data_IF_319351698449
#
_entry.id   IF_319351698449
#
_cell.length_a   1.000
_cell.length_b   1.000
_cell.length_c   1.000
_cell.angle_alpha   90.00
_cell.angle_beta   90.00
_cell.angle_gamma   90.00
#
_symmetry.space_group_name_H-M   'P 1'
#
loop_
_entity.id
_entity.type
_entity.pdbx_description
1 polymer ?
#
# COMPACT_ATOMS: atom_id res chain seq x y z
N UNK A 1 19.96 6.87 -16.56
CA UNK A 1 19.33 5.70 -15.07
C UNK A 1 20.00 5.79 -14.13
N UNK A 2 19.42 6.14 -13.64
CA UNK A 2 19.96 6.58 -12.12
C UNK A 2 20.38 5.57 -10.63
N UNK A 3 21.65 4.89 -11.04
CA UNK A 3 21.56 3.68 -9.49
C UNK A 3 21.91 4.33 -8.37
N UNK A 4 21.13 3.77 -7.15
CA UNK A 4 21.11 4.25 -5.75
C UNK A 4 21.60 3.47 -5.27
N UNK A 5 22.83 3.47 -4.45
CA UNK A 5 23.42 2.30 -3.24
C UNK A 5 22.77 2.53 -1.54
N UNK A 6 22.69 1.86 -1.06
CA UNK A 6 21.94 1.62 0.28
C UNK A 6 23.51 1.04 1.09
N UNK A 7 24.08 2.08 1.77
CA UNK A 7 25.27 1.80 2.53
C UNK A 7 25.18 2.55 3.64
N UNK A 8 25.51 2.49 5.10
CA UNK A 8 26.33 3.27 6.19
C UNK A 8 28.13 3.24 5.73
N UNK A 9 28.49 2.12 5.41
CA UNK A 9 30.25 2.26 5.10
C UNK A 9 30.84 3.31 4.71
N UNK A 10 31.68 4.18 5.14
CA UNK A 10 32.31 5.03 4.82
C UNK A 10 32.97 4.77 3.40
N UNK A 11 33.58 3.74 3.06
CA UNK A 11 34.37 3.32 1.83
C UNK A 11 33.85 2.78 0.54
N UNK A 12 32.48 1.99 1.13
CA UNK A 12 31.53 1.61 0.05
C UNK A 12 30.76 3.15 -0.78
N UNK A 13 30.57 3.97 -0.06
CA UNK A 13 30.13 5.25 -0.01
C UNK A 13 31.25 5.88 -1.06
N UNK A 14 32.31 6.19 -0.81
CA UNK A 14 33.41 6.97 -1.69
C UNK A 14 33.29 6.50 -2.58
N UNK A 15 33.55 4.87 -2.66
CA UNK A 15 33.25 4.17 -3.91
C UNK A 15 32.32 4.58 -5.06
N UNK A 16 31.49 4.42 -4.30
CA UNK A 16 30.11 4.88 -4.59
C UNK A 16 29.73 6.02 -5.83
N UNK A 17 30.24 6.85 -4.73
CA UNK A 17 29.74 8.38 -5.43
C UNK A 17 30.61 9.02 -6.35
N UNK A 18 32.23 8.12 -6.44
CA UNK A 18 33.18 8.14 -7.47
C UNK A 18 32.71 7.88 -8.79
N UNK A 19 31.56 6.41 -8.80
CA UNK A 19 31.37 6.06 -9.88
C UNK A 19 30.15 6.43 -10.26
N UNK A 20 29.49 7.83 -10.11
CA UNK A 20 28.70 8.55 -10.55
C UNK A 20 26.96 7.73 -9.36
N UNK A 21 27.43 7.18 -8.65
CA UNK A 21 25.67 6.43 -8.10
C UNK A 21 25.46 7.57 -6.31
N UNK A 22 24.30 7.50 -6.61
CA UNK A 22 23.50 7.89 -5.41
C UNK A 22 23.64 7.57 -4.17
N UNK A 23 24.20 7.63 -3.05
CA UNK A 23 24.32 7.55 -1.76
C UNK A 23 22.77 7.47 -0.81
N UNK A 24 22.30 6.39 -0.47
CA UNK A 24 21.07 6.22 0.78
C UNK A 24 21.82 5.65 2.19
N UNK A 25 20.85 6.60 2.83
CA UNK A 25 21.62 5.65 4.39
C UNK A 25 20.85 4.74 4.61
N UNK A 26 20.72 3.79 5.50
CA UNK A 26 20.24 2.20 5.47
C UNK A 26 18.69 2.99 6.36
N UNK A 27 19.00 4.40 7.62
CA UNK A 27 17.95 4.61 7.95
C UNK A 27 16.98 5.77 6.88
N UNK A 28 17.58 6.60 5.80
CA UNK A 28 16.49 6.52 4.91
C UNK A 28 15.85 5.66 4.05
N UNK A 29 16.38 4.46 3.93
CA UNK A 29 15.81 3.21 2.97
C UNK A 29 14.77 2.76 4.04
N UNK A 30 15.00 2.77 5.22
CA UNK A 30 13.82 2.32 6.11
C UNK A 30 12.79 2.91 6.34
N UNK A 31 12.95 4.31 6.43
CA UNK A 31 11.96 5.10 6.42
C UNK A 31 11.29 4.81 4.76
N UNK A 32 11.91 5.11 3.61
CA UNK A 32 10.96 4.61 2.73
C UNK A 32 10.20 3.56 2.05
N UNK A 33 10.61 2.26 3.17
CA UNK A 33 10.46 0.65 3.24
C UNK A 33 8.76 1.27 3.50
N UNK A 34 9.13 1.72 4.82
CA UNK A 34 8.05 1.57 5.68
C UNK A 34 6.57 2.85 5.29
N UNK A 35 6.84 3.67 4.44
CA UNK A 35 6.23 4.88 3.52
C UNK A 35 5.27 4.26 2.70
N UNK A 36 6.38 3.12 2.20
CA UNK A 36 6.06 2.18 0.92
C UNK A 36 4.79 1.29 1.31
N UNK A 37 5.25 0.74 2.51
CA UNK A 37 4.05 -0.25 3.08
C UNK A 37 3.30 -0.15 3.53
N UNK A 38 3.07 1.24 4.36
CA UNK A 38 1.86 2.17 4.41
C UNK A 38 1.12 2.32 3.51
N UNK A 39 1.64 3.25 2.35
CA UNK A 39 0.86 3.70 1.01
C UNK A 39 0.37 2.30 0.53
N UNK A 40 1.21 1.41 0.51
CA UNK A 40 -0.10 0.33 -0.56
C UNK A 40 -0.48 -0.34 0.64
N UNK A 41 -0.79 -0.82 1.88
CA UNK A 41 -1.43 -1.11 3.29
C UNK A 41 -2.81 -0.17 2.74
N UNK A 42 -2.60 1.08 3.00
CA UNK A 42 -4.08 1.86 2.76
C UNK A 42 -4.71 1.90 1.26
N UNK A 43 -3.96 1.82 0.23
CA UNK A 43 -4.46 1.84 -1.12
C UNK A 43 -5.31 0.29 -1.18
N UNK A 44 -4.95 -0.92 -1.07
CA UNK A 44 -5.13 -2.09 -0.68
C UNK A 44 -6.18 -2.12 -0.02
N UNK A 45 -6.22 -1.56 1.43
CA UNK A 45 -7.59 -1.69 2.31
C UNK A 45 -8.82 -0.46 1.53
N UNK A 46 -8.17 0.92 1.18
CA UNK A 46 -9.57 1.26 0.43
C UNK A 46 -9.80 0.64 -0.77
N UNK A 47 -9.26 0.25 -1.71
CA UNK A 47 -9.82 -1.04 -2.60
C UNK A 47 -10.58 -1.59 -2.25
N UNK A 48 -10.26 -2.77 -1.10
CA UNK A 48 -11.20 -3.63 0.10
C UNK A 48 -12.54 -3.12 0.26
N UNK A 49 -12.30 -1.77 1.34
CA UNK A 49 -13.64 -1.72 1.16
C UNK A 49 -14.38 -0.64 -0.09
N UNK A 50 -14.17 -0.11 -0.88
CA UNK A 50 -14.91 0.24 -2.30
C UNK A 50 -15.15 -1.23 -3.07
N UNK A 51 -14.67 -2.57 -2.89
CA UNK A 51 -15.25 -3.41 -3.34
C UNK A 51 -16.56 -4.34 -2.44
N UNK A 52 -16.52 -4.17 -0.76
CA UNK A 52 -16.89 -4.52 0.11
C UNK A 52 -18.40 -3.28 -0.38
N UNK A 53 -18.51 -2.40 -1.04
CA UNK A 53 -19.81 -1.34 -1.40
C UNK A 53 -21.17 -2.19 -1.28
N UNK A 54 -21.10 -3.56 -1.15
CA UNK A 54 -21.85 -4.58 -1.01
C UNK A 54 -23.77 -3.71 -0.28
N UNK A 55 -24.84 -3.88 -1.16
CA UNK A 55 -25.89 -3.25 -1.06
C UNK A 55 -26.12 -4.09 0.94
N UNK A 56 -26.00 -5.33 1.24
CA UNK A 56 -25.51 -5.77 2.37
C UNK A 56 -24.84 -4.81 3.29
N UNK A 57 -24.04 -4.22 3.01
CA UNK A 57 -22.95 -3.69 3.84
C UNK A 57 -24.05 -2.11 4.40
N UNK A 58 -24.48 -1.38 3.70
CA UNK A 58 -25.49 -0.16 3.21
C UNK A 58 -26.89 -0.25 4.01
N UNK A 59 -27.20 -1.25 4.17
CA UNK A 59 -28.32 -1.53 4.36
C UNK A 59 -29.16 -2.48 4.97
N UNK A 60 -29.91 -1.62 6.30
CA UNK A 60 -30.38 -2.29 7.16
C UNK A 60 -31.10 -4.02 7.34
N UNK A 61 -30.95 -5.03 7.63
CA UNK A 61 -30.95 -6.47 8.15
C UNK A 61 -32.29 -6.92 7.29
N UNK A 62 -33.08 -6.13 7.83
CA UNK A 62 -34.79 -6.02 7.79
C UNK A 62 -34.50 -5.64 6.30
N UNK A 63 -34.39 -4.80 5.72
CA UNK A 63 -34.48 -4.09 4.48
C UNK A 63 -34.22 -5.21 3.31
N UNK A 64 -32.88 -5.56 3.53
CA UNK A 64 -32.01 -6.69 3.48
C UNK A 64 -33.01 -7.86 2.41
N UNK A 65 -33.40 -8.32 3.96
CA UNK A 65 -34.38 -9.58 3.61
C UNK A 65 -35.59 -9.63 2.88
N UNK A 66 -36.14 -8.26 2.81
CA UNK A 66 -37.09 -7.83 2.14
C UNK A 66 -37.01 -7.96 0.75
N UNK A 67 -36.03 -7.73 0.32
CA UNK A 67 -35.22 -7.20 -1.12
C UNK A 67 -35.34 -8.43 -1.88
N UNK A 68 -33.94 -9.42 -0.67
CA UNK A 68 -34.28 -11.21 -1.02
C UNK A 68 -35.38 -11.75 -1.13
N UNK A 69 -36.25 -11.81 -0.56
CA UNK A 69 -37.89 -12.45 -0.66
C UNK A 69 -38.15 -12.25 -2.17
N UNK A 70 -37.92 -10.47 -2.48
CA UNK A 70 -38.68 -10.00 -3.74
C UNK A 70 -37.33 -10.56 -4.88
N UNK A 71 -36.51 -10.70 -4.74
CA UNK A 71 -35.11 -11.11 -5.95
C UNK A 71 -35.93 -12.83 -5.91
N UNK A 72 -36.07 -13.22 -5.11
CA UNK A 72 -36.24 -15.13 -4.95
C UNK A 72 -37.99 -15.32 -6.02
N UNK A 73 -38.63 -14.14 -5.63
CA UNK A 73 -39.86 -14.52 -6.41
C UNK A 73 -40.58 -15.09 -5.09
N UNK A 74 -40.65 -14.87 -3.91
CA UNK A 74 -41.28 -15.57 -2.77
C UNK A 74 -42.20 -14.54 -2.55
#
# INVERSE_FOLDING_TARGET
>A
MDVRVVTSDNLEQKIAMQMGTIRITPKEFLEQVKRTYHKITKETELTYVERKNMLENCVNKDILEKLEKMRRNL
#
